data_IF_786344457271
#
_entry.id   IF_786344457271
#
_cell.length_a   1.000
_cell.length_b   1.000
_cell.length_c   1.000
_cell.angle_alpha   90.00
_cell.angle_beta   90.00
_cell.angle_gamma   90.00
#
_symmetry.space_group_name_H-M   'P 1'
#
loop_
_entity.id
_entity.type
_entity.pdbx_description
1 polymer ?
#
# COMPACT_ATOMS: atom_id res chain seq x y z
N UNK A 1 -14.38 46.31 -20.03
CA UNK A 1 -14.31 45.50 -19.92
C UNK A 1 -14.53 45.61 -18.12
N UNK A 2 -15.02 45.39 -17.69
CA UNK A 2 -15.03 46.27 -16.07
C UNK A 2 -14.11 45.72 -15.15
N UNK A 3 -13.56 46.04 -14.40
CA UNK A 3 -12.19 45.89 -13.40
C UNK A 3 -12.33 44.58 -12.34
N UNK A 4 -14.09 44.33 -12.42
CA UNK A 4 -14.66 43.56 -11.46
C UNK A 4 -14.85 42.16 -11.77
N UNK A 5 -14.62 41.57 -12.88
CA UNK A 5 -14.30 40.29 -13.04
C UNK A 5 -13.34 39.98 -12.40
N UNK A 6 -11.97 40.72 -13.47
CA UNK A 6 -10.64 39.98 -12.73
C UNK A 6 -10.36 39.83 -11.55
N UNK A 7 -11.10 40.33 -10.59
CA UNK A 7 -11.05 40.03 -9.11
C UNK A 7 -11.96 38.98 -8.81
N UNK A 8 -13.14 38.37 -8.77
CA UNK A 8 -13.23 37.36 -9.17
C UNK A 8 -12.73 36.20 -9.51
N UNK A 9 -12.07 36.21 -10.39
CA UNK A 9 -11.24 35.50 -11.14
C UNK A 9 -9.81 34.67 -9.96
N UNK A 10 -9.47 35.66 -9.92
CA UNK A 10 -8.50 35.41 -8.69
C UNK A 10 -8.46 34.99 -7.52
N UNK A 11 -9.83 35.20 -6.57
CA UNK A 11 -9.89 34.91 -5.83
C UNK A 11 -10.88 33.09 -5.63
N UNK A 12 -11.14 32.90 -6.91
CA UNK A 12 -11.65 31.46 -7.01
C UNK A 12 -10.29 30.32 -7.56
N UNK A 13 -9.36 30.99 -7.61
CA UNK A 13 -7.90 30.03 -8.29
C UNK A 13 -7.25 29.39 -7.27
N UNK A 14 -7.55 30.58 -5.64
CA UNK A 14 -6.85 30.51 -4.44
C UNK A 14 -7.41 29.18 -3.21
N UNK A 15 -8.57 28.84 -3.65
CA UNK A 15 -9.83 27.89 -3.31
C UNK A 15 -9.81 26.23 -3.70
N UNK A 16 -8.77 25.98 -4.49
CA UNK A 16 -8.02 24.97 -4.61
C UNK A 16 -6.93 24.43 -4.46
N UNK A 17 -5.92 24.96 -3.78
CA UNK A 17 -4.71 24.51 -2.89
C UNK A 17 -5.51 24.04 -1.96
N UNK A 18 -6.08 23.18 -2.03
CA UNK A 18 -6.03 21.57 -0.98
C UNK A 18 -4.46 21.24 -0.81
N UNK A 19 -4.13 21.68 0.83
CA UNK A 19 -2.65 21.52 0.94
C UNK A 19 -2.73 19.86 0.84
N UNK A 20 -1.38 19.65 -0.23
CA UNK A 20 -1.18 18.39 -0.53
C UNK A 20 -0.68 17.18 1.15
N UNK A 21 -0.49 18.52 2.14
CA UNK A 21 -0.55 17.91 3.39
C UNK A 21 -1.63 17.07 4.17
N UNK A 22 -3.01 17.83 3.62
CA UNK A 22 -4.16 17.38 4.09
C UNK A 22 -4.72 15.82 3.59
N UNK A 23 -4.18 15.70 1.89
CA UNK A 23 -4.20 14.60 1.34
C UNK A 23 -3.31 13.18 2.05
N UNK A 24 -2.16 13.72 2.36
CA UNK A 24 -1.36 12.54 3.10
C UNK A 24 -1.59 11.92 4.34
N UNK A 25 -2.15 12.66 4.96
CA UNK A 25 -2.71 12.59 6.55
C UNK A 25 -3.95 11.53 6.31
N UNK A 26 -4.63 11.88 5.56
CA UNK A 26 -5.85 11.37 5.34
C UNK A 26 -6.20 10.07 4.71
N UNK A 27 -4.66 9.94 3.39
CA UNK A 27 -4.09 8.43 2.99
C UNK A 27 -3.78 7.39 4.30
N UNK A 28 -3.45 8.00 4.82
CA UNK A 28 -2.30 7.27 6.07
C UNK A 28 -3.20 6.90 7.17
N UNK A 29 -4.54 7.56 7.68
CA UNK A 29 -5.79 7.29 8.22
C UNK A 29 -6.16 6.08 7.73
N UNK A 30 -6.51 6.24 6.52
CA UNK A 30 -7.19 5.04 5.54
C UNK A 30 -5.88 4.08 5.38
N UNK A 31 -5.23 3.90 5.08
CA UNK A 31 -4.04 2.91 5.34
C UNK A 31 -3.98 1.99 6.83
N UNK A 32 -3.94 2.79 7.54
CA UNK A 32 -4.20 2.62 8.91
C UNK A 32 -5.46 1.16 9.70
N UNK A 33 -6.50 2.39 8.67
CA UNK A 33 -7.97 1.86 9.45
C UNK A 33 -7.90 0.63 8.25
N UNK A 34 -7.74 0.28 7.15
CA UNK A 34 -7.56 -0.81 6.44
C UNK A 34 -6.70 -1.96 6.98
N UNK A 35 -5.38 -1.56 7.84
CA UNK A 35 -4.23 -2.39 8.82
C UNK A 35 -5.26 -3.30 9.94
N UNK A 36 -5.61 -2.16 10.73
CA UNK A 36 -6.62 -2.46 11.88
C UNK A 36 -7.86 -3.19 11.25
N UNK A 37 -8.62 -3.08 10.04
CA UNK A 37 -9.68 -3.87 10.07
C UNK A 37 -9.07 -5.75 9.48
N UNK A 38 -7.66 -5.68 8.64
CA UNK A 38 -7.55 -7.04 8.12
C UNK A 38 -7.17 -7.63 9.52
N UNK A 39 -6.72 -7.08 10.42
CA UNK A 39 -6.31 -7.31 12.02
C UNK A 39 -7.33 -8.24 12.52
N UNK A 40 -8.14 -7.51 12.97
CA UNK A 40 -9.55 -7.43 12.89
C UNK A 40 -10.42 -8.48 12.13
N UNK A 41 -10.55 -8.77 10.80
CA UNK A 41 -10.92 -9.90 10.27
C UNK A 41 -10.25 -10.93 10.48
N UNK A 42 -9.09 -11.40 10.21
CA UNK A 42 -8.45 -12.16 10.01
C UNK A 42 -8.79 -12.61 11.86
N UNK A 43 -8.59 -11.98 12.95
CA UNK A 43 -8.54 -12.25 14.07
C UNK A 43 -7.21 -12.87 14.83
N UNK A 44 -6.34 -12.10 14.35
CA UNK A 44 -4.82 -11.97 14.80
C UNK A 44 -4.72 -11.63 15.98
N UNK A 45 -3.61 -12.55 16.77
CA UNK A 45 -3.30 -11.75 17.89
C UNK A 45 -2.78 -10.70 18.39
N UNK A 46 -3.00 -9.60 19.56
CA UNK A 46 -1.90 -8.38 19.15
C UNK A 46 -0.64 -8.85 19.01
N UNK A 47 0.08 -9.85 19.50
CA UNK A 47 1.74 -10.02 19.30
C UNK A 47 1.95 -9.89 18.18
N UNK A 48 1.50 -11.08 17.20
CA UNK A 48 1.33 -10.89 15.73
C UNK A 48 0.98 -9.82 15.20
N UNK A 49 0.02 -8.99 15.69
CA UNK A 49 -0.47 -7.97 14.93
C UNK A 49 0.73 -6.26 15.40
N UNK A 50 1.65 -6.88 16.01
CA UNK A 50 2.40 -5.73 16.71
C UNK A 50 3.65 -5.89 15.52
N UNK A 51 4.11 -6.81 14.96
CA UNK A 51 4.98 -7.47 14.19
C UNK A 51 4.24 -6.46 12.80
N UNK A 52 3.04 -7.37 12.39
CA UNK A 52 2.87 -6.87 10.99
C UNK A 52 2.60 -5.88 10.49
N UNK A 53 2.72 -4.53 11.60
CA UNK A 53 2.91 -3.29 11.67
C UNK A 53 4.32 -2.49 11.19
N UNK A 54 5.03 -3.35 11.17
CA UNK A 54 6.82 -3.25 10.89
C UNK A 54 7.11 -4.11 10.31
N UNK A 55 8.28 -3.29 9.26
CA UNK A 55 9.51 -4.48 8.23
C UNK A 55 9.77 -5.26 8.81
N UNK A 56 9.53 -5.76 10.24
CA UNK A 56 9.98 -7.28 10.46
C UNK A 56 9.67 -8.47 10.07
N UNK A 57 9.98 -9.39 9.75
CA UNK A 57 9.95 -10.91 9.48
C UNK A 57 9.23 -11.31 10.59
N UNK A 58 7.99 -12.18 10.19
CA UNK A 58 7.03 -12.86 11.44
C UNK A 58 7.79 -14.39 11.45
N UNK A 59 8.50 -15.08 12.35
CA UNK A 59 8.82 -16.21 12.31
C UNK A 59 7.86 -17.23 12.51
N UNK A 60 7.89 -18.22 11.46
CA UNK A 60 6.86 -19.43 12.07
C UNK A 60 5.31 -18.40 11.84
N UNK A 61 5.04 -17.91 10.28
CA UNK A 61 3.38 -16.83 10.47
C UNK A 61 2.23 -18.16 10.78
N UNK A 62 1.56 -17.45 11.47
CA UNK A 62 0.23 -18.46 11.25
C UNK A 62 -0.87 -17.78 9.67
N UNK A 63 -1.62 -18.81 9.51
CA UNK A 63 -2.35 -18.18 8.03
C UNK A 63 -2.58 -17.26 8.28
N UNK A 64 -3.46 -16.87 9.39
CA UNK A 64 -3.95 -15.77 9.68
C UNK A 64 -2.86 -14.33 9.06
N UNK A 65 -1.83 -14.42 9.42
CA UNK A 65 -0.40 -13.91 9.32
C UNK A 65 -0.04 -13.49 8.20
N UNK A 66 -0.25 -14.57 7.35
CA UNK A 66 0.28 -15.07 5.63
C UNK A 66 -1.01 -14.04 4.97
N UNK A 67 -2.00 -14.31 5.39
CA UNK A 67 -3.35 -13.54 4.77
C UNK A 67 -3.44 -12.44 4.97
N UNK A 68 -2.65 -11.71 5.65
CA UNK A 68 -2.93 -10.18 6.18
C UNK A 68 -2.15 -9.34 4.59
N UNK A 69 -1.39 -9.40 4.34
CA UNK A 69 -1.27 -8.56 3.02
C UNK A 69 -1.99 -8.97 2.03
N UNK A 70 -2.73 -9.79 2.11
CA UNK A 70 -4.02 -10.41 0.80
C UNK A 70 -4.85 -9.43 1.06
N UNK A 71 -5.22 -9.51 2.59
CA UNK A 71 -6.75 -8.99 2.96
C UNK A 71 -6.12 -7.17 2.89
N UNK A 72 -5.13 -6.97 2.80
CA UNK A 72 -4.86 -5.25 2.70
C UNK A 72 -4.86 -5.06 1.30
N UNK A 73 -4.15 -5.58 0.19
CA UNK A 73 -3.86 -5.29 -1.08
C UNK A 73 -5.31 -5.89 -1.18
N UNK A 74 -6.36 -6.19 -1.24
CA UNK A 74 -7.82 -6.25 -1.57
C UNK A 74 -8.70 -4.94 -1.37
N UNK A 75 -8.72 -4.63 0.41
CA UNK A 75 -9.05 -3.28 1.03
C UNK A 75 -8.32 -2.01 -0.21
N UNK A 76 -7.18 -2.00 -0.58
CA UNK A 76 -6.40 -0.56 -1.25
C UNK A 76 -6.79 -0.87 -2.65
N UNK A 77 -7.57 -1.75 -3.41
CA UNK A 77 -7.54 -2.08 -4.84
C UNK A 77 -6.82 -2.74 -5.66
N UNK A 78 -5.96 -3.08 -4.76
CA UNK A 78 -4.42 -4.03 -5.49
C UNK A 78 -4.65 -4.84 -6.45
N UNK A 79 -5.67 -6.05 -6.05
CA UNK A 79 -6.11 -7.16 -6.51
C UNK A 79 -7.46 -6.90 -6.78
N UNK A 80 -8.16 -7.80 -8.17
CA UNK A 80 -8.92 -8.17 -8.68
C UNK A 80 -9.87 -8.50 -7.79
N UNK A 81 -11.38 -8.74 -7.99
CA UNK A 81 -11.99 -9.40 -7.77
C UNK A 81 -11.82 -10.99 -7.43
N UNK A 82 -11.37 -11.79 -8.32
CA UNK A 82 -10.81 -13.02 -8.30
C UNK A 82 -9.12 -13.35 -7.40
N UNK A 83 -8.45 -12.49 -6.93
CA UNK A 83 -7.69 -11.92 -6.59
C UNK A 83 -6.46 -11.94 -6.89
N UNK A 84 -6.32 -11.49 -8.17
CA UNK A 84 -5.49 -10.97 -9.17
C UNK A 84 -4.65 -9.59 -8.90
N UNK A 85 -3.47 -9.87 -9.09
CA UNK A 85 -2.80 -8.70 -8.76
C UNK A 85 -2.88 -7.72 -10.17
N UNK A 86 -2.74 -6.15 -9.91
CA UNK A 86 -3.07 -5.17 -10.73
C UNK A 86 -2.08 -4.47 -10.31
N UNK A 87 -1.22 -4.56 -11.02
CA UNK A 87 -0.05 -4.69 -11.32
C UNK A 87 0.48 -2.67 -11.11
N UNK A 88 -0.13 -2.36 -12.19
CA UNK A 88 -0.32 -0.77 -11.62
C UNK A 88 -0.42 0.19 -10.64
N UNK A 89 -1.07 -0.64 -9.85
CA UNK A 89 -1.47 -0.03 -8.71
C UNK A 89 -0.42 -0.70 -7.22
N UNK A 90 -0.13 -1.91 -7.93
CA UNK A 90 0.86 -2.26 -6.69
C UNK A 90 2.24 -1.43 -7.10
N UNK A 91 2.73 -1.01 -8.35
CA UNK A 91 3.55 0.31 -8.76
C UNK A 91 3.49 1.09 -8.17
N UNK A 92 2.06 1.51 -7.58
CA UNK A 92 2.08 3.06 -7.29
C UNK A 92 2.24 2.97 -5.69
N UNK A 93 1.91 1.90 -5.46
CA UNK A 93 2.00 1.36 -3.55
C UNK A 93 3.40 1.33 -3.37
N UNK A 94 3.78 0.80 -4.29
CA UNK A 94 5.56 0.36 -3.79
C UNK A 94 6.58 1.45 -4.05
N UNK A 95 6.00 2.88 -4.88
CA UNK A 95 6.69 3.40 -5.26
C UNK A 95 6.70 4.55 -3.88
N UNK A 96 5.67 4.76 -3.62
CA UNK A 96 5.00 5.67 -2.19
C UNK A 96 5.45 4.96 -1.17
N UNK A 97 5.97 3.98 -0.80
CA UNK A 97 6.23 3.36 0.24
C UNK A 97 7.78 3.50 0.11
N UNK A 98 8.47 2.83 -1.06
CA UNK A 98 9.78 2.95 -1.23
C UNK A 98 10.35 4.38 -2.26
N UNK A 99 9.96 5.06 -1.55
CA UNK A 99 9.92 6.77 -2.37
C UNK A 99 11.43 7.39 -2.54
N UNK A 100 11.99 6.47 -1.32
CA UNK A 100 13.70 6.91 -1.65
C UNK A 100 14.57 6.04 -2.93
N UNK A 101 14.22 4.81 -3.23
CA UNK A 101 14.58 3.54 -4.37
C UNK A 101 13.93 4.71 -5.89
N UNK A 102 14.72 4.48 -6.77
CA UNK A 102 14.66 4.84 -8.23
C UNK A 102 13.38 3.81 -8.87
N UNK A 103 12.58 4.60 -9.58
CA UNK A 103 11.32 3.91 -10.02
C UNK A 103 11.69 2.64 -10.88
N UNK A 104 12.78 2.60 -11.75
CA UNK A 104 13.35 1.21 -12.48
C UNK A 104 13.94 0.12 -11.40
N UNK A 105 14.48 0.75 -9.87
CA UNK A 105 14.75 -0.21 -9.03
C UNK A 105 13.37 -1.25 -8.65
N UNK A 106 12.80 -0.33 -8.57
CA UNK A 106 11.07 -0.48 -7.63
C UNK A 106 10.64 -1.54 -8.41
N UNK A 107 10.52 -1.35 -9.74
CA UNK A 107 10.09 -2.40 -10.94
C UNK A 107 10.90 -3.70 -11.57
N UNK A 108 11.69 -3.86 -11.06
CA UNK A 108 13.09 -4.82 -11.39
C UNK A 108 12.96 -5.63 -9.71
N UNK A 109 12.25 -5.25 -8.73
CA UNK A 109 12.58 -5.65 -7.67
C UNK A 109 10.85 -6.13 -7.77
N UNK A 110 9.90 -5.49 -8.14
CA UNK A 110 8.50 -5.90 -8.09
C UNK A 110 8.63 -7.49 -9.07
N UNK A 111 9.53 -7.40 -10.02
CA UNK A 111 9.01 -8.11 -11.27
C UNK A 111 9.48 -9.34 -11.04
N UNK A 112 10.87 -9.56 -9.99
CA UNK A 112 11.86 -10.24 -9.68
C UNK A 112 10.84 -10.63 -8.07
N UNK A 113 10.50 -10.45 -7.33
CA UNK A 113 9.85 -10.97 -6.86
C UNK A 113 8.13 -11.79 -6.61
N UNK A 114 7.25 -11.13 -7.61
CA UNK A 114 6.19 -11.36 -8.49
C UNK A 114 6.23 -13.17 -9.21
N UNK A 115 7.78 -13.53 -9.86
CA UNK A 115 8.34 -14.61 -10.22
C UNK A 115 7.64 -15.82 -9.64
N UNK A 116 7.66 -16.01 -8.53
CA UNK A 116 7.10 -16.73 -7.69
C UNK A 116 6.07 -17.51 -7.63
N UNK A 117 5.77 -19.08 -7.86
CA UNK A 117 4.67 -20.00 -7.91
C UNK A 117 4.44 -20.06 -5.99
N UNK A 118 3.46 -19.91 -5.63
CA UNK A 118 2.74 -20.20 -4.41
C UNK A 118 1.04 -21.10 -4.36
N UNK A 119 1.02 -22.37 -3.55
CA UNK A 119 -0.17 -22.78 -3.66
C UNK A 119 -1.60 -22.01 -3.23
N UNK A 120 -1.30 -21.10 -2.93
CA UNK A 120 -2.43 -19.95 -1.94
C UNK A 120 -2.51 -18.55 -2.61
N UNK A 121 -3.13 -18.01 -2.88
CA UNK A 121 -2.88 -16.06 -2.70
C UNK A 121 -2.23 -15.69 -1.80
N UNK A 122 -2.87 -16.19 -0.34
CA UNK A 122 -1.72 -15.69 0.65
C UNK A 122 -0.60 -15.90 0.96
N UNK A 123 -0.23 -16.89 0.82
CA UNK A 123 1.46 -17.83 0.55
C UNK A 123 2.00 -16.86 -0.77
N UNK A 124 1.56 -16.56 -1.84
CA UNK A 124 1.65 -15.99 -2.65
C UNK A 124 1.90 -14.86 -2.31
N UNK A 125 1.02 -13.31 -1.69
CA UNK A 125 1.49 -12.20 -1.91
C UNK A 125 2.26 -12.59 -0.26
N UNK A 126 2.29 -12.53 0.95
CA UNK A 126 2.98 -13.05 1.58
C UNK A 126 4.84 -13.41 1.54
N UNK A 127 4.97 -13.78 0.40
CA UNK A 127 6.23 -14.58 -0.02
C UNK A 127 6.66 -13.48 -0.94
N UNK A 128 5.73 -12.69 -1.90
CA UNK A 128 6.32 -11.61 -2.42
C UNK A 128 6.85 -10.35 -1.65
N UNK A 129 6.40 -9.99 -1.08
CA UNK A 129 6.02 -8.66 0.23
C UNK A 129 7.10 -8.80 1.19
N UNK A 130 7.72 -10.25 1.70
CA UNK A 130 9.04 -10.75 2.21
C UNK A 130 9.82 -10.12 1.02
N UNK A 131 10.38 -10.99 -0.01
CA UNK A 131 10.83 -10.55 -1.16
C UNK A 131 11.29 -9.08 -1.44
N UNK A 132 10.12 -8.18 -1.64
CA UNK A 132 10.08 -6.88 -2.01
C UNK A 132 10.72 -6.25 -0.41
N UNK A 133 10.42 -6.40 0.96
CA UNK A 133 10.79 -5.45 1.72
C UNK A 133 12.31 -6.07 2.18
N UNK A 134 12.84 -6.78 1.74
CA UNK A 134 14.36 -7.63 2.20
C UNK A 134 14.95 -6.94 1.15
N UNK A 135 14.55 -6.93 -0.17
CA UNK A 135 15.55 -6.92 -1.51
C UNK A 135 15.20 -5.08 -1.15
N UNK A 136 14.22 -4.09 -1.16
CA UNK A 136 14.51 -2.80 -0.76
C UNK A 136 15.43 -2.46 0.34
N UNK A 137 15.63 -3.36 1.24
CA UNK A 137 16.96 -3.01 2.23
C UNK A 137 18.26 -3.05 1.86
N UNK A 138 18.26 -3.87 0.77
CA UNK A 138 19.73 -4.22 0.14
C UNK A 138 19.90 -3.12 -0.86
#
# INVERSE_FOLDING_TARGET
>A
MNANCLVIALILGLALYEPVASQSAADLAAFKQNQESCIKELKIGAAEAALLTTDKEVANPSEAVKCYHSCLYKKLGMLTADSKPINDMIMKFAQLRFSSLASDKVKALLTSCGASKAATTCDFVYNFERCVVKGAKA
#
